data_IF_037655456831
#
_entry.id   IF_037655456831
#
_cell.length_a   1.000
_cell.length_b   1.000
_cell.length_c   1.000
_cell.angle_alpha   90.00
_cell.angle_beta   90.00
_cell.angle_gamma   90.00
#
_symmetry.space_group_name_H-M   'P 1'
#
loop_
_entity.id
_entity.type
_entity.pdbx_description
1 polymer ?
#
# COMPACT_ATOMS: atom_id res chain seq x y z
N UNK A 1 -1.23 -26.09 17.47
CA UNK A 1 -0.80 -24.52 17.49
C UNK A 1 -0.27 -24.27 15.72
N UNK A 2 -0.61 -23.46 15.40
CA UNK A 2 -0.20 -23.17 13.96
C UNK A 2 0.77 -22.26 14.49
N UNK A 3 2.33 -22.26 13.74
CA UNK A 3 3.30 -21.55 14.30
C UNK A 3 2.96 -20.26 13.87
N UNK A 4 3.13 -18.72 13.94
CA UNK A 4 3.21 -17.50 13.52
C UNK A 4 3.43 -17.27 12.04
N UNK A 5 3.38 -17.09 11.30
CA UNK A 5 3.65 -16.60 9.85
C UNK A 5 4.94 -15.47 10.46
N UNK A 6 6.02 -15.54 10.14
CA UNK A 6 7.39 -14.37 10.53
C UNK A 6 7.52 -12.93 9.01
N UNK A 7 6.85 -12.15 9.45
CA UNK A 7 7.18 -10.97 9.04
C UNK A 7 8.27 -9.85 9.11
N UNK A 8 8.72 -10.27 9.96
CA UNK A 8 10.09 -10.02 10.64
C UNK A 8 11.38 -10.89 11.38
N UNK A 9 12.50 -10.61 11.70
CA UNK A 9 13.15 -11.56 12.37
C UNK A 9 12.58 -11.87 14.01
N UNK A 10 11.89 -11.15 14.48
CA UNK A 10 10.85 -11.16 15.77
C UNK A 10 9.15 -11.70 15.75
N UNK A 11 8.93 -11.97 14.26
CA UNK A 11 7.58 -12.21 14.14
C UNK A 11 6.27 -11.14 14.15
N UNK A 12 7.07 -9.53 13.83
CA UNK A 12 6.33 -8.44 14.13
C UNK A 12 6.19 -7.92 12.51
N UNK A 13 5.05 -7.30 12.16
CA UNK A 13 4.93 -6.73 10.74
C UNK A 13 5.82 -5.79 10.96
N UNK A 14 6.42 -5.15 9.96
CA UNK A 14 7.30 -4.03 9.69
C UNK A 14 6.32 -3.08 9.54
N UNK A 15 5.24 -2.65 9.12
CA UNK A 15 4.15 -1.59 8.79
C UNK A 15 4.01 -1.39 7.16
N UNK A 16 4.91 -2.36 6.15
CA UNK A 16 4.67 -2.56 4.86
C UNK A 16 4.07 -3.72 4.03
N UNK A 17 3.34 -3.57 3.27
CA UNK A 17 2.08 -3.92 2.67
C UNK A 17 0.47 -4.62 3.29
N UNK A 18 0.70 -3.38 3.69
CA UNK A 18 -1.08 -3.78 4.84
C UNK A 18 -1.82 -4.89 4.07
N UNK A 19 -2.18 -4.61 2.97
CA UNK A 19 -3.19 -5.46 2.62
C UNK A 19 -2.51 -6.96 2.67
N UNK A 20 -1.77 -7.44 2.08
CA UNK A 20 -0.70 -8.79 3.06
C UNK A 20 -0.45 -8.98 4.37
N UNK A 21 -0.57 -8.16 5.05
CA UNK A 21 -1.07 -8.28 6.02
C UNK A 21 -2.41 -8.49 7.15
N UNK A 22 -2.86 -7.70 6.61
CA UNK A 22 -4.58 -7.72 6.53
C UNK A 22 -5.28 -9.11 6.07
N UNK A 23 -4.89 -9.73 4.78
CA UNK A 23 -5.13 -10.56 4.52
C UNK A 23 -4.79 -12.20 5.42
N UNK A 24 -3.77 -12.18 5.77
CA UNK A 24 -3.49 -13.19 6.91
C UNK A 24 -3.83 -13.16 8.42
N UNK A 25 -4.34 -11.89 8.27
CA UNK A 25 -4.85 -11.93 9.80
C UNK A 25 -6.24 -12.38 9.99
N UNK A 26 -6.98 -11.87 8.80
CA UNK A 26 -8.24 -12.40 8.28
C UNK A 26 -8.06 -13.67 8.34
N UNK A 27 -7.35 -14.31 7.59
CA UNK A 27 -7.29 -15.78 7.47
C UNK A 27 -7.07 -16.89 8.56
N UNK A 28 -6.22 -16.29 9.89
CA UNK A 28 -5.94 -16.87 10.96
C UNK A 28 -7.58 -16.84 12.23
N UNK A 29 -7.90 -15.52 11.73
CA UNK A 29 -9.43 -15.67 12.36
C UNK A 29 -10.91 -16.28 12.23
N UNK A 30 -10.19 -16.58 10.43
CA UNK A 30 -11.39 -17.12 10.28
C UNK A 30 -10.94 -18.67 10.61
N UNK A 31 -9.81 -19.28 10.73
CA UNK A 31 -9.14 -20.42 11.06
C UNK A 31 -9.72 -20.84 12.70
N UNK A 32 -9.96 -19.19 13.80
CA UNK A 32 -10.07 -19.73 14.80
C UNK A 32 -11.68 -19.39 15.15
N UNK A 33 -12.73 -19.04 13.97
CA UNK A 33 -13.84 -19.07 14.07
C UNK A 33 -14.25 -17.42 14.77
N UNK A 34 -13.23 -16.54 14.69
CA UNK A 34 -13.02 -15.50 15.11
C UNK A 34 -13.56 -14.31 14.10
N UNK A 35 -13.42 -14.31 12.98
CA UNK A 35 -13.67 -13.22 11.88
C UNK A 35 -14.59 -12.46 12.23
N UNK A 36 -15.96 -13.23 12.42
CA UNK A 36 -17.21 -12.33 12.70
C UNK A 36 -17.12 -11.69 13.95
N UNK A 37 -16.50 -11.82 14.85
CA UNK A 37 -16.29 -10.67 16.00
C UNK A 37 -15.20 -10.14 15.68
N UNK A 38 -14.40 -10.32 14.77
CA UNK A 38 -13.09 -9.12 14.68
C UNK A 38 -13.42 -7.87 13.84
N UNK A 39 -14.70 -8.56 12.39
CA UNK A 39 -15.09 -7.55 11.91
C UNK A 39 -16.13 -6.80 12.31
N UNK A 40 -16.96 -7.22 13.28
CA UNK A 40 -17.84 -6.62 14.17
C UNK A 40 -19.43 -7.06 13.70
N UNK A 41 -19.33 -7.90 12.98
CA UNK A 41 -20.49 -8.56 12.82
C UNK A 41 -21.69 -9.62 13.27
N UNK A 42 -20.81 -10.31 14.53
CA UNK A 42 -21.08 -10.85 15.52
C UNK A 42 -21.29 -10.12 16.57
N UNK A 43 -22.55 -10.14 17.43
CA UNK A 43 -22.19 -8.76 18.53
C UNK A 43 -22.46 -9.42 19.63
N UNK A 44 -21.82 -8.88 20.75
CA UNK A 44 -22.19 -9.49 22.21
C UNK A 44 -23.60 -9.55 22.47
N UNK A 45 -24.39 -8.48 22.32
CA UNK A 45 -25.84 -8.77 22.63
C UNK A 45 -26.73 -9.60 21.70
N UNK A 46 -26.59 -9.90 20.73
CA UNK A 46 -27.01 -11.31 19.94
C UNK A 46 -26.93 -12.64 21.17
N UNK A 47 -26.14 -12.93 22.13
CA UNK A 47 -25.95 -13.92 23.06
C UNK A 47 -26.83 -13.98 24.48
N UNK A 48 -27.73 -14.96 24.35
CA UNK A 48 -28.64 -14.82 25.73
C UNK A 48 -27.87 -15.80 26.70
N UNK A 49 -26.91 -16.55 25.96
CA UNK A 49 -26.22 -17.57 27.64
C UNK A 49 -25.06 -16.90 27.74
N UNK A 50 -24.87 -17.74 29.68
CA UNK A 50 -23.72 -17.23 30.15
C UNK A 50 -22.36 -17.56 29.88
N UNK A 51 -22.80 -19.10 28.80
CA UNK A 51 -21.29 -19.46 28.42
C UNK A 51 -21.24 -18.94 27.12
N UNK A 52 -22.15 -18.58 26.39
CA UNK A 52 -21.98 -17.70 25.36
C UNK A 52 -21.23 -16.54 25.20
N UNK A 53 -21.65 -15.37 26.53
CA UNK A 53 -20.99 -14.43 26.79
C UNK A 53 -18.86 -14.45 26.92
N UNK A 54 -19.71 -15.91 27.79
CA UNK A 54 -17.66 -15.82 28.46
C UNK A 54 -17.05 -16.13 27.10
N UNK A 55 -17.08 -17.43 26.28
CA UNK A 55 -16.61 -17.44 24.85
C UNK A 55 -16.30 -16.36 23.82
N UNK A 56 -17.45 -15.35 24.17
CA UNK A 56 -17.13 -13.83 23.73
C UNK A 56 -16.19 -13.28 23.83
N UNK A 57 -16.19 -13.29 25.45
CA UNK A 57 -15.17 -12.44 25.81
C UNK A 57 -13.47 -12.55 25.75
N UNK A 58 -13.47 -14.20 25.57
CA UNK A 58 -12.03 -14.69 25.03
C UNK A 58 -11.27 -14.32 24.20
N UNK A 59 -12.87 -14.47 23.10
CA UNK A 59 -12.19 -14.48 22.03
C UNK A 59 -11.73 -12.74 21.32
N UNK A 60 -12.56 -12.17 21.83
CA UNK A 60 -12.26 -10.37 21.86
C UNK A 60 -10.93 -10.50 22.76
N UNK A 61 -10.34 -11.04 23.74
CA UNK A 61 -8.87 -11.19 24.40
C UNK A 61 -7.74 -11.66 23.59
N UNK A 62 -8.37 -12.70 22.67
CA UNK A 62 -7.52 -13.58 21.92
C UNK A 62 -6.92 -12.82 20.33
N UNK A 63 -8.06 -11.72 19.87
CA UNK A 63 -8.13 -11.20 19.02
C UNK A 63 -7.12 -9.87 19.74
N UNK A 64 -6.87 -9.33 20.40
CA UNK A 64 -6.51 -8.28 21.43
C UNK A 64 -5.20 -8.80 21.25
N UNK A 65 -4.75 -10.51 22.34
CA UNK A 65 -3.44 -10.10 21.40
C UNK A 65 -2.89 -10.40 20.31
N UNK A 66 -3.40 -11.51 19.71
CA UNK A 66 -3.03 -11.65 18.36
C UNK A 66 -2.29 -9.89 17.64
N UNK A 67 -3.09 -9.49 17.65
CA UNK A 67 -2.96 -8.00 16.98
C UNK A 67 -2.03 -7.17 17.27
N UNK A 68 -1.67 -6.87 18.75
CA UNK A 68 -1.00 -6.20 19.96
C UNK A 68 0.44 -7.13 19.95
N UNK A 69 0.59 -7.86 19.67
CA UNK A 69 1.81 -8.90 18.93
C UNK A 69 2.46 -8.68 17.95
N UNK A 70 1.57 -8.57 16.25
CA UNK A 70 1.72 -8.51 15.37
C UNK A 70 1.94 -7.37 15.01
N UNK A 71 1.35 -5.88 15.00
CA UNK A 71 1.75 -4.71 15.04
C UNK A 71 2.44 -4.13 15.40
N UNK A 72 3.28 -2.77 15.16
CA UNK A 72 4.70 -2.40 15.39
C UNK A 72 3.98 -1.18 16.44
N UNK A 73 4.83 -1.47 17.89
CA UNK A 73 4.63 -0.48 18.73
C UNK A 73 4.17 1.22 18.24
N UNK A 74 4.74 1.62 17.68
CA UNK A 74 3.95 3.20 17.29
C UNK A 74 2.79 2.80 16.73
N UNK A 75 2.45 1.92 15.93
CA UNK A 75 1.26 1.71 15.19
C UNK A 75 -0.27 1.14 16.19
N UNK A 76 0.37 0.48 17.25
CA UNK A 76 -0.22 0.10 18.40
C UNK A 76 -0.49 0.88 19.10
N UNK A 77 0.33 1.86 20.00
CA UNK A 77 0.25 3.18 20.93
C UNK A 77 -1.15 3.91 20.39
N UNK A 78 -1.23 4.34 18.99
CA UNK A 78 -2.04 5.11 18.37
C UNK A 78 -3.88 4.32 18.68
N UNK A 79 -3.93 3.01 19.18
CA UNK A 79 -4.87 2.20 19.17
C UNK A 79 -5.33 2.20 20.85
N UNK A 80 -4.23 2.63 21.30
CA UNK A 80 -4.50 1.96 23.06
C UNK A 80 -5.47 2.36 23.61
N UNK A 81 -6.09 2.97 23.47
CA UNK A 81 -7.50 3.73 23.77
C UNK A 81 -8.29 2.63 23.96
N UNK A 82 -8.56 1.89 23.15
CA UNK A 82 -9.58 0.71 22.74
C UNK A 82 -8.90 -0.86 23.58
N UNK A 83 -10.51 -0.77 23.79
CA UNK A 83 -10.31 -2.20 24.95
C UNK A 83 -10.80 -3.64 24.43
N UNK A 84 -11.52 -3.32 23.68
CA UNK A 84 -11.95 -4.64 22.81
C UNK A 84 -11.43 -5.35 21.74
N UNK A 85 -11.05 -6.03 21.41
CA UNK A 85 -10.19 -7.04 20.39
C UNK A 85 -10.67 -6.71 19.09
N UNK A 86 -12.24 -6.09 19.01
CA UNK A 86 -13.00 -5.78 17.63
C UNK A 86 -12.56 -4.42 17.29
N UNK A 87 -12.89 -3.78 18.70
CA UNK A 87 -12.22 -2.30 18.46
C UNK A 87 -10.91 -2.24 17.82
N UNK A 88 -9.63 -2.30 18.73
CA UNK A 88 -8.52 -2.71 18.60
C UNK A 88 -8.68 -2.93 16.89
N UNK A 89 -9.29 -4.38 16.38
CA UNK A 89 -9.07 -4.83 15.12
C UNK A 89 -9.25 -3.62 13.71
N UNK A 90 -10.30 -2.91 14.16
CA UNK A 90 -11.02 -2.18 13.72
C UNK A 90 -10.70 -0.44 13.41
N UNK A 91 -9.65 -0.34 14.59
CA UNK A 91 -9.16 0.50 14.61
C UNK A 91 -7.36 0.53 13.41
N UNK A 92 -6.77 -0.32 13.52
CA UNK A 92 -5.37 -0.63 12.83
C UNK A 92 -6.04 -0.70 11.45
N UNK A 93 -7.85 -1.34 10.81
CA UNK A 93 -8.22 -1.20 9.51
C UNK A 93 -7.96 0.10 9.14
N UNK A 94 -9.10 0.76 10.01
CA UNK A 94 -8.99 2.28 9.77
C UNK A 94 -7.78 3.47 9.60
N UNK A 95 -6.94 2.67 10.75
CA UNK A 95 -5.40 3.46 10.72
C UNK A 95 -4.81 3.16 8.98
N UNK A 96 -4.65 1.81 8.18
CA UNK A 96 -4.18 1.68 6.78
C UNK A 96 -5.43 1.77 6.05
N UNK A 97 -6.48 1.89 6.06
CA UNK A 97 -7.46 1.51 5.30
C UNK A 97 -8.16 2.86 4.95
N UNK A 98 -7.85 3.76 6.32
CA UNK A 98 -8.35 5.04 6.63
C UNK A 98 -9.61 5.55 5.86
N UNK A 99 -10.70 4.49 6.43
CA UNK A 99 -12.38 4.86 6.11
C UNK A 99 -12.28 6.38 6.87
N UNK A 100 -12.17 6.81 7.59
CA UNK A 100 -11.98 7.83 8.47
C UNK A 100 -11.39 9.31 8.65
N UNK A 101 -10.26 8.93 8.33
CA UNK A 101 -8.86 10.29 9.12
C UNK A 101 -8.55 10.92 7.78
N UNK A 102 -8.87 12.37 7.36
CA UNK A 102 -9.17 13.09 6.44
C UNK A 102 -6.97 13.88 6.45
N UNK A 103 -6.90 13.46 7.68
CA UNK A 103 -5.50 14.65 7.87
C UNK A 103 -4.37 13.74 7.21
N UNK A 104 -4.49 12.40 8.16
CA UNK A 104 -3.44 11.03 7.67
C UNK A 104 -3.33 10.90 6.14
N UNK A 105 -4.31 10.57 5.49
CA UNK A 105 -4.58 11.14 4.09
C UNK A 105 -4.29 11.79 3.20
N UNK A 106 -3.86 12.97 3.78
CA UNK A 106 -3.05 14.23 2.70
C UNK A 106 -2.21 13.86 3.33
N UNK A 107 -1.64 13.78 4.30
CA UNK A 107 0.18 13.76 4.53
C UNK A 107 0.46 12.26 3.77
N UNK A 108 -0.16 11.54 3.58
CA UNK A 108 0.33 10.12 2.92
C UNK A 108 0.47 10.24 1.60
N UNK A 109 -0.96 11.10 0.90
CA UNK A 109 -0.88 12.01 -0.59
C UNK A 109 0.13 12.49 -0.58
N UNK A 110 0.36 13.40 0.25
CA UNK A 110 1.70 14.38 -0.18
C UNK A 110 3.24 14.09 0.06
N UNK A 111 2.92 12.91 0.65
CA UNK A 111 4.38 11.97 0.88
C UNK A 111 4.69 10.87 -0.51
N UNK A 112 3.60 10.33 -0.91
CA UNK A 112 3.33 9.39 -1.94
C UNK A 112 3.86 10.50 -3.39
N UNK A 113 3.08 11.38 -3.54
CA UNK A 113 3.18 12.14 -4.61
C UNK A 113 4.68 13.14 -4.62
N UNK A 114 5.43 13.31 -3.61
CA UNK A 114 6.65 13.71 -3.38
C UNK A 114 7.73 12.68 -3.61
N UNK A 115 7.67 11.43 -3.14
CA UNK A 115 8.21 9.56 -3.30
C UNK A 115 8.13 9.85 -4.89
N UNK A 116 7.19 10.01 -5.87
CA UNK A 116 6.85 10.10 -7.34
C UNK A 116 7.55 11.43 -8.22
N UNK A 117 7.52 12.51 -7.48
CA UNK A 117 9.13 13.65 -7.96
C UNK A 117 10.15 13.01 -7.78
N UNK A 118 10.36 12.47 -6.78
CA UNK A 118 11.90 12.42 -6.18
C UNK A 118 12.45 11.11 -6.73
N UNK A 119 11.70 10.30 -7.07
CA UNK A 119 12.47 8.72 -8.01
C UNK A 119 12.69 9.38 -9.15
N UNK A 120 14.42 8.82 -9.31
CA UNK A 120 15.30 8.84 -10.44
C UNK A 120 15.69 7.23 -10.60
N UNK A 121 15.64 7.32 -11.98
CA UNK A 121 16.48 5.69 -12.58
C UNK A 121 17.40 5.86 -12.54
N UNK A 122 18.08 4.91 -11.69
CA UNK A 122 19.73 4.76 -11.11
C UNK A 122 20.74 4.40 -12.65
N UNK A 123 21.47 4.66 -11.96
CA UNK A 123 22.64 4.28 -13.14
C UNK A 123 23.07 2.87 -13.43
N UNK A 124 22.89 2.09 -14.76
CA UNK A 124 22.42 0.55 -14.92
C UNK A 124 21.17 0.25 -14.45
N UNK A 125 20.45 1.21 -13.54
CA UNK A 125 18.87 0.30 -13.41
C UNK A 125 18.63 0.11 -14.05
N UNK A 126 17.25 -1.34 -13.96
CA UNK A 126 16.29 -1.88 -14.90
C UNK A 126 15.32 -0.31 -15.01
N UNK A 127 14.95 -0.03 -16.15
CA UNK A 127 13.88 0.72 -16.45
C UNK A 127 12.42 0.31 -16.35
N UNK A 128 12.31 -1.43 -16.85
CA UNK A 128 11.05 -1.98 -16.28
C UNK A 128 10.63 -2.03 -14.93
N UNK A 129 11.56 -2.19 -13.97
CA UNK A 129 11.68 -2.38 -12.55
C UNK A 129 10.96 -0.83 -11.82
N UNK A 130 11.82 0.16 -12.67
CA UNK A 130 11.58 1.56 -12.18
C UNK A 130 10.38 1.90 -12.74
N UNK A 131 9.87 1.78 -13.73
CA UNK A 131 8.35 2.07 -14.16
C UNK A 131 7.64 0.98 -13.11
N UNK A 132 7.54 -0.02 -13.22
CA UNK A 132 6.76 -0.88 -12.06
C UNK A 132 6.36 -0.51 -10.59
N UNK A 133 7.89 0.49 -9.88
CA UNK A 133 7.73 0.96 -8.63
C UNK A 133 6.71 2.04 -8.92
N UNK A 134 6.84 2.51 -10.02
CA UNK A 134 6.40 4.34 -9.85
C UNK A 134 4.25 4.10 -10.23
N UNK A 135 4.16 2.88 -11.03
CA UNK A 135 2.99 2.53 -11.20
C UNK A 135 2.58 1.73 -9.83
N UNK A 136 3.31 1.28 -8.78
CA UNK A 136 2.65 0.83 -7.77
C UNK A 136 2.24 2.07 -7.08
N UNK A 137 3.03 2.61 -7.12
CA UNK A 137 2.88 3.87 -6.22
C UNK A 137 1.44 4.91 -6.71
N UNK A 138 1.39 4.87 -7.66
CA UNK A 138 0.29 5.58 -9.05
C UNK A 138 -1.25 4.76 -8.26
N UNK A 139 -1.18 3.94 -7.80
CA UNK A 139 -1.90 2.99 -8.00
C UNK A 139 -2.54 3.38 -6.60
N UNK A 140 -1.44 3.16 -5.31
CA UNK A 140 -1.38 3.79 -4.06
C UNK A 140 -2.36 4.64 -4.06
N UNK A 141 -1.83 5.50 -4.27
CA UNK A 141 -2.71 7.15 -4.47
C UNK A 141 -4.27 7.09 -5.02
N UNK A 142 -4.25 5.88 -6.06
CA UNK A 142 -5.68 6.07 -6.00
C UNK A 142 -6.63 5.29 -5.66
N UNK A 143 -6.04 3.96 -5.10
CA UNK A 143 -6.53 3.98 -3.35
C UNK A 143 -7.28 4.60 -2.61
N UNK A 144 -6.51 5.49 -2.21
CA UNK A 144 -6.61 6.58 -1.32
C UNK A 144 -7.85 7.95 -1.87
N UNK A 145 -8.11 7.66 -3.20
CA UNK A 145 -9.10 8.49 -3.84
C UNK A 145 -8.13 9.52 -4.13
N UNK A 146 -6.92 9.75 -4.42
CA UNK A 146 -6.16 11.31 -4.80
C UNK A 146 -5.93 10.95 -6.17
N UNK A 147 -6.65 11.73 -7.08
CA UNK A 147 -6.20 11.83 -8.35
C UNK A 147 -5.59 13.10 -8.63
N UNK A 148 -4.19 11.85 -9.06
CA UNK A 148 -2.82 12.66 -9.96
C UNK A 148 -3.35 12.85 -11.33
N UNK A 149 -3.36 14.27 -11.70
CA UNK A 149 -3.76 14.53 -12.99
C UNK A 149 -3.12 13.52 -13.97
N UNK A 150 -3.27 13.02 -15.22
CA UNK A 150 -2.47 12.58 -16.37
C UNK A 150 -1.18 13.18 -16.32
N UNK A 151 -1.86 14.56 -16.85
CA UNK A 151 -0.33 15.29 -17.57
C UNK A 151 0.68 15.44 -16.18
N UNK A 152 -0.08 15.36 -14.89
CA UNK A 152 1.14 15.44 -13.45
C UNK A 152 2.10 14.02 -13.77
N UNK A 153 1.03 13.03 -13.86
CA UNK A 153 1.39 11.80 -14.04
C UNK A 153 2.76 11.37 -15.00
N UNK A 154 2.37 11.87 -16.46
CA UNK A 154 3.64 11.86 -17.75
C UNK A 154 4.77 12.41 -17.36
N UNK A 155 4.85 13.95 -16.46
CA UNK A 155 5.69 14.68 -16.40
C UNK A 155 6.54 14.28 -15.25
N UNK A 156 6.16 13.55 -14.38
CA UNK A 156 6.84 12.27 -12.93
C UNK A 156 7.36 11.83 -13.83
N UNK A 157 6.80 10.58 -14.59
CA UNK A 157 7.62 9.47 -15.53
C UNK A 157 8.43 9.85 -16.19
N UNK A 158 8.54 11.23 -16.79
CA UNK A 158 9.35 11.89 -17.61
C UNK A 158 10.59 11.96 -17.28
N UNK A 159 10.45 13.05 -16.00
CA UNK A 159 11.28 13.63 -14.87
C UNK A 159 12.49 12.51 -14.26
N UNK A 160 11.28 11.14 -14.10
CA UNK A 160 11.89 10.36 -13.23
C UNK A 160 13.61 10.00 -14.24
N UNK A 161 13.24 10.14 -15.32
CA UNK A 161 14.32 9.56 -16.57
C UNK A 161 15.67 10.44 -16.55
N UNK A 162 16.85 9.65 -16.81
CA UNK A 162 18.18 9.92 -16.64
C UNK A 162 18.35 11.19 -17.96
N UNK A 163 18.79 12.54 -17.58
CA UNK A 163 19.55 13.18 -18.58
C UNK A 163 20.39 12.18 -19.42
N UNK A 164 19.77 11.50 -20.68
CA UNK A 164 20.36 10.47 -21.74
C UNK A 164 20.16 11.22 -22.92
N UNK A 165 20.71 10.97 -23.97
CA UNK A 165 20.31 11.19 -25.50
C UNK A 165 18.94 10.43 -25.94
N UNK A 166 18.97 9.03 -25.37
CA UNK A 166 17.69 8.51 -26.09
C UNK A 166 16.75 9.35 -25.23
N UNK A 167 16.38 8.94 -23.96
CA UNK A 167 15.31 9.38 -22.87
C UNK A 167 15.20 11.27 -23.31
N UNK A 168 15.89 11.83 -23.41
CA UNK A 168 16.18 13.22 -24.06
C UNK A 168 15.24 13.38 -25.10
N UNK A 169 15.84 12.94 -26.23
CA UNK A 169 14.84 12.76 -27.38
C UNK A 169 12.99 12.14 -26.95
N UNK A 170 12.91 11.24 -26.05
CA UNK A 170 11.87 10.68 -25.78
C UNK A 170 11.10 11.69 -25.28
N UNK A 171 11.35 12.63 -24.28
CA UNK A 171 11.17 13.39 -23.23
C UNK A 171 10.75 14.74 -24.69
N UNK A 172 11.59 15.40 -25.75
CA UNK A 172 11.48 15.95 -26.54
C UNK A 172 9.79 16.04 -27.48
N UNK A 173 9.99 14.49 -27.60
CA UNK A 173 9.20 13.86 -28.45
C UNK A 173 7.76 14.17 -27.95
N UNK A 174 7.64 13.83 -26.82
CA UNK A 174 6.45 13.95 -25.74
C UNK A 174 5.53 15.09 -25.63
N UNK A 175 7.11 16.40 -24.90
CA UNK A 175 6.30 17.53 -24.52
C UNK A 175 5.93 17.93 -25.93
N UNK A 176 6.61 17.91 -27.14
CA UNK A 176 6.59 19.24 -28.65
C UNK A 176 6.27 18.45 -29.89
N UNK A 177 5.82 17.07 -29.31
CA UNK A 177 5.32 16.39 -30.73
C UNK A 177 4.01 17.02 -31.60
N UNK A 178 3.57 16.41 -32.21
CA UNK A 178 2.26 16.79 -33.25
C UNK A 178 0.81 16.51 -32.96
N UNK A 179 1.11 15.21 -32.21
CA UNK A 179 0.20 14.18 -31.70
C UNK A 179 -0.28 14.77 -30.13
N UNK A 180 -0.43 15.71 -29.38
CA UNK A 180 -0.69 16.22 -28.28
C UNK A 180 -1.96 15.60 -27.58
N UNK A 181 -2.72 14.73 -28.54
CA UNK A 181 -4.37 14.06 -27.73
C UNK A 181 -3.52 12.67 -27.21
N UNK A 182 -3.89 12.96 -25.86
CA UNK A 182 -3.82 11.79 -25.32
C UNK A 182 -2.77 10.47 -24.85
N UNK A 183 -1.34 11.65 -24.63
CA UNK A 183 0.03 10.21 -24.48
C UNK A 183 -1.22 9.48 -23.08
N UNK A 184 -2.03 8.34 -23.28
CA UNK A 184 -1.75 7.33 -22.55
C UNK A 184 -0.98 6.77 -21.59
N UNK A 185 -0.72 6.66 -20.15
CA UNK A 185 0.29 6.32 -19.57
C UNK A 185 1.00 4.97 -20.21
N UNK A 186 0.27 3.83 -20.47
CA UNK A 186 0.69 2.91 -21.23
C UNK A 186 1.34 3.06 -22.11
N UNK A 187 0.75 4.14 -22.87
CA UNK A 187 1.80 4.40 -24.26
C UNK A 187 3.50 5.12 -23.75
N UNK A 188 2.93 5.89 -23.03
CA UNK A 188 4.26 6.02 -22.45
C UNK A 188 5.63 5.02 -21.81
N UNK A 189 4.98 4.36 -20.90
CA UNK A 189 5.83 3.29 -20.73
C UNK A 189 6.53 2.00 -21.74
N UNK A 190 5.83 2.33 -22.80
CA UNK A 190 6.43 1.29 -23.97
C UNK A 190 7.40 2.26 -24.53
N UNK A 191 7.11 3.48 -24.89
CA UNK A 191 8.22 4.21 -25.35
C UNK A 191 9.44 4.45 -24.38
N UNK A 192 9.61 4.45 -22.68
CA UNK A 192 10.58 4.26 -22.28
C UNK A 192 11.16 3.10 -22.32
N UNK A 193 10.38 1.74 -22.62
CA UNK A 193 11.05 0.74 -22.70
C UNK A 193 12.03 0.75 -23.79
N UNK A 194 11.26 0.65 -25.13
CA UNK A 194 11.76 0.60 -27.01
C UNK A 194 12.91 2.21 -26.90
N UNK A 195 13.11 3.56 -26.01
CA UNK A 195 14.36 3.52 -25.56
C UNK A 195 15.45 3.36 -24.73
N UNK A 196 15.20 2.39 -23.56
CA UNK A 196 15.82 1.99 -22.21
C UNK A 196 16.77 0.45 -23.62
N UNK A 197 16.13 0.00 -24.30
CA UNK A 197 16.52 -1.10 -25.79
C UNK A 197 18.02 -0.57 -26.30
N UNK A 198 17.15 0.89 -27.22
CA UNK A 198 18.24 1.26 -27.92
C UNK A 198 19.83 1.63 -27.48
N UNK A 199 19.48 1.93 -25.94
CA UNK A 199 20.77 1.97 -25.32
C UNK A 199 21.69 1.02 -25.15
N UNK A 200 21.02 -0.08 -25.00
CA UNK A 200 21.62 -1.73 -24.56
C UNK A 200 22.51 -2.02 -26.39
N UNK A 201 21.39 -1.34 -27.40
CA UNK A 201 22.44 -1.85 -28.82
C UNK A 201 23.60 -0.42 -28.96
N UNK A 202 23.09 0.24 -28.03
CA UNK A 202 24.62 2.01 -28.49
C UNK A 202 25.63 1.62 -27.50
N UNK A 203 25.74 0.38 -26.96
CA UNK A 203 26.58 0.12 -25.99
C UNK A 203 27.93 -1.18 -26.51
N UNK A 204 27.65 -1.58 -27.48
CA UNK A 204 28.78 -2.31 -28.15
C UNK A 204 30.17 -1.61 -29.21
#
# INVERSE_FOLDING_TARGET
>A
MGEPLKYSNDGVWDGKDWYTYKWVMEAVFSEKAMLGIADGTSKRETLSTAEGTAKFGQMQLQIRRMVGTSVPPDNLQQVKDKKAGTEIWLAVVDLFENKTNATVKVHRNRRLVNELWSMKLLPGGDANLHLCKMFNTCTELKTLQYDVSGIDMVEMMLESLRAQAAFESLKSAVRYGADSSAFTLTKLREMIRAASVRKAEFRD
#
